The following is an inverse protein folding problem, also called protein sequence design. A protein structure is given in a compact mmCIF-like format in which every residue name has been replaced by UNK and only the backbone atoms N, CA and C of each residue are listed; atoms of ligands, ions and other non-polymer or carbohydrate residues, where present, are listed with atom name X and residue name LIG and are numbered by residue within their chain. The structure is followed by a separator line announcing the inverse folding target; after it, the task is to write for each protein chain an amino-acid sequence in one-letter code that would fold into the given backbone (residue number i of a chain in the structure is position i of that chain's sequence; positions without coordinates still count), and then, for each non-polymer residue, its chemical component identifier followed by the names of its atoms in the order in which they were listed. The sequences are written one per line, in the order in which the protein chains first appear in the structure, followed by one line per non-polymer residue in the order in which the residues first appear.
data_IF_017413616146
#
_entry.id   IF_017413616146
#
_cell.length_a   1.000
_cell.length_b   1.000
_cell.length_c   1.000
_cell.angle_alpha   90.00
_cell.angle_beta   90.00
_cell.angle_gamma   90.00
#
_symmetry.space_group_name_H-M   'P 1'
#
loop_
_entity.id
_entity.type
_entity.pdbx_description
1 polymer ?
#
# COMPACT_ATOMS: atom_id res chain seq x y z
N UNK A 1 -10.12 -7.10 13.50
CA UNK A 1 -10.90 -8.15 14.48
C UNK A 1 -11.23 -9.17 13.74
N UNK A 2 -11.23 -10.94 14.26
CA UNK A 2 -11.74 -11.71 13.16
C UNK A 2 -10.85 -11.88 12.36
N UNK A 3 -9.40 -11.71 12.38
CA UNK A 3 -8.49 -11.30 11.64
C UNK A 3 -8.50 -10.31 10.44
N UNK A 4 -9.71 -9.05 10.13
CA UNK A 4 -8.72 -7.99 9.36
C UNK A 4 -8.15 -6.92 10.48
N UNK A 5 -7.55 -6.14 9.87
CA UNK A 5 -6.72 -4.98 10.02
C UNK A 5 -7.89 -3.97 10.16
N UNK A 6 -8.22 -3.18 11.78
CA UNK A 6 -9.14 -2.36 11.65
C UNK A 6 -8.74 -1.09 12.47
N UNK A 7 -7.77 -0.94 13.08
CA UNK A 7 -6.88 0.28 13.39
C UNK A 7 -5.58 -0.03 13.21
N UNK A 8 -4.82 1.00 12.86
CA UNK A 8 -2.89 0.98 12.67
C UNK A 8 -2.64 2.15 13.03
N UNK A 9 -1.11 1.70 13.71
CA UNK A 9 -0.70 3.34 14.29
C UNK A 9 0.81 2.98 13.06
N UNK A 10 1.24 4.36 12.27
CA UNK A 10 2.54 4.32 11.89
C UNK A 10 3.51 5.78 12.89
N UNK A 11 4.29 5.14 12.95
CA UNK A 11 5.32 6.23 13.89
C UNK A 11 6.89 6.26 12.61
N UNK A 12 7.10 8.05 11.86
CA UNK A 12 8.37 7.94 11.47
C UNK A 12 9.10 8.74 12.55
N UNK A 13 10.13 8.48 13.46
CA UNK A 13 10.79 9.18 13.85
C UNK A 13 11.54 10.08 13.09
N UNK A 14 12.06 10.14 12.10
CA UNK A 14 12.97 11.21 11.85
C UNK A 14 11.83 12.09 10.67
N UNK A 15 11.24 12.38 10.58
CA UNK A 15 10.07 12.94 9.85
C UNK A 15 10.71 14.59 10.52
N UNK A 16 10.43 15.13 9.33
CA UNK A 16 11.65 16.58 9.19
C UNK A 16 12.73 16.77 9.72
N UNK A 17 13.54 15.45 9.93
CA UNK A 17 15.16 16.05 9.71
C UNK A 17 15.82 16.80 9.12
N UNK A 18 15.56 17.01 7.89
CA UNK A 18 16.13 18.09 6.82
C UNK A 18 15.63 19.51 7.03
N UNK A 19 14.74 19.62 8.25
CA UNK A 19 14.25 21.04 8.12
C UNK A 19 14.88 22.12 9.39
N UNK A 20 16.49 21.88 9.35
CA UNK A 20 17.37 21.90 10.57
C UNK A 20 17.31 21.53 12.04
N UNK A 21 18.10 22.39 12.90
CA UNK A 21 18.52 21.73 14.13
C UNK A 21 17.52 22.26 15.22
N UNK A 22 16.50 22.92 14.97
CA UNK A 22 15.54 23.44 15.72
C UNK A 22 13.98 22.81 15.25
N UNK A 23 14.16 21.85 14.14
CA UNK A 23 12.75 21.34 13.74
C UNK A 23 12.46 19.91 15.05
N UNK A 24 11.16 19.93 14.97
CA UNK A 24 9.88 19.12 15.51
C UNK A 24 10.30 17.91 15.08
N UNK A 25 11.14 16.52 15.11
CA UNK A 25 11.40 15.69 15.10
C UNK A 25 10.14 14.94 15.25
N UNK A 26 9.85 13.66 13.89
CA UNK A 26 8.98 12.63 13.93
C UNK A 26 7.24 13.37 14.15
N UNK A 27 6.37 12.06 13.50
CA UNK A 27 5.28 11.98 13.48
C UNK A 27 4.40 11.04 13.19
N UNK A 28 3.57 11.09 14.05
CA UNK A 28 2.50 9.66 13.90
C UNK A 28 1.13 10.14 13.59
N UNK A 29 1.14 8.69 12.35
CA UNK A 29 -0.19 8.64 11.51
C UNK A 29 -0.91 7.41 12.15
N UNK A 30 -2.45 7.68 12.34
CA UNK A 30 -3.05 6.42 12.61
C UNK A 30 -4.18 6.68 12.08
N UNK A 31 -5.02 5.38 11.92
CA UNK A 31 -6.41 5.16 11.49
C UNK A 31 -7.31 4.39 12.18
N UNK A 32 -8.72 4.33 12.32
CA UNK A 32 -9.44 3.26 12.89
C UNK A 32 -10.57 3.66 11.44
N UNK A 33 -10.94 2.45 11.25
CA UNK A 33 -12.12 2.17 10.19
C UNK A 33 -13.49 2.59 11.04
N UNK A 34 -13.99 3.38 10.41
CA UNK A 34 -15.08 4.04 10.71
C UNK A 34 -15.04 5.54 11.51
N UNK A 35 -13.99 5.77 11.58
CA UNK A 35 -13.40 6.96 12.46
C UNK A 35 -12.44 7.68 11.38
N UNK A 36 -11.70 7.62 10.84
CA UNK A 36 -11.43 8.02 9.76
C UNK A 36 -8.97 8.16 10.25
N UNK A 37 -8.74 8.55 9.65
CA UNK A 37 -7.28 8.50 9.35
C UNK A 37 -6.55 10.25 9.71
N UNK A 38 -5.76 10.34 10.54
CA UNK A 38 -5.06 11.71 11.36
C UNK A 38 -3.54 11.39 11.07
N UNK A 39 -2.87 12.33 11.55
CA UNK A 39 -1.27 12.73 11.43
C UNK A 39 -0.98 12.86 9.95
N UNK A 40 -1.51 13.57 9.09
CA UNK A 40 -1.19 13.86 7.62
C UNK A 40 -2.27 15.07 7.71
N UNK A 41 -1.96 15.56 6.27
CA UNK A 41 -2.32 16.35 5.56
C UNK A 41 -3.78 15.35 4.00
N UNK A 42 -4.71 15.75 4.74
CA UNK A 42 -5.94 14.52 4.08
C UNK A 42 -6.04 15.35 2.74
N UNK A 43 -5.88 16.54 2.37
CA UNK A 43 -6.49 17.32 1.64
C UNK A 43 -5.18 17.37 -0.12
N UNK A 44 -4.32 16.78 0.11
CA UNK A 44 -3.37 16.23 -0.86
C UNK A 44 -3.82 15.58 -1.75
N UNK A 45 -3.58 15.57 -2.91
CA UNK A 45 -4.31 14.85 -3.85
C UNK A 45 -3.07 14.74 -4.94
N UNK A 46 -2.92 13.70 -5.42
CA UNK A 46 -1.49 13.14 -6.96
C UNK A 46 -1.67 14.69 -8.35
N UNK A 47 -1.06 14.68 -8.55
CA UNK A 47 -0.49 15.86 -9.64
C UNK A 47 -1.83 15.00 -10.93
N UNK A 48 -2.89 15.69 -11.29
CA UNK A 48 -3.75 15.56 -12.36
C UNK A 48 -2.95 15.75 -13.52
N UNK A 49 -3.47 14.29 -14.29
CA UNK A 49 -2.76 14.08 -15.79
C UNK A 49 -1.42 13.45 -15.72
N UNK A 50 -1.15 13.29 -14.38
CA UNK A 50 0.07 12.18 -14.24
C UNK A 50 -0.50 10.45 -13.77
N UNK A 51 0.30 9.63 -13.91
CA UNK A 51 0.19 7.91 -13.49
C UNK A 51 1.32 7.74 -12.45
N UNK A 52 1.53 8.23 -11.02
CA UNK A 52 2.76 7.80 -10.59
C UNK A 52 2.52 7.16 -9.60
N UNK A 53 3.51 5.68 -9.55
CA UNK A 53 3.13 4.66 -8.98
C UNK A 53 4.61 4.43 -8.34
N UNK A 54 4.72 3.86 -7.16
CA UNK A 54 5.66 3.64 -6.14
C UNK A 54 5.44 2.27 -5.87
N UNK A 55 6.72 2.12 -5.91
CA UNK A 55 7.30 0.28 -5.63
C UNK A 55 8.46 0.49 -4.83
N UNK A 56 8.74 -1.04 -5.12
CA UNK A 56 10.35 -0.80 -4.46
C UNK A 56 11.30 -0.69 -4.83
N UNK A 57 12.24 -0.48 -4.24
CA UNK A 57 13.69 0.42 -4.01
C UNK A 57 14.71 -0.91 -4.35
N UNK A 58 14.66 -1.98 -3.15
CA UNK A 58 15.66 -3.11 -3.49
C UNK A 58 15.87 -4.15 -3.68
N UNK A 59 14.17 -4.87 -4.18
CA UNK A 59 13.80 -6.15 -4.58
C UNK A 59 12.85 -5.83 -5.86
N UNK A 60 14.04 -5.05 -7.21
CA UNK A 60 13.22 -5.01 -8.69
C UNK A 60 13.51 -6.85 -8.37
N UNK A 61 12.34 -7.10 -9.22
CA UNK A 61 12.47 -8.60 -10.01
C UNK A 61 11.59 -8.47 -11.38
N UNK A 62 11.31 -9.37 -12.23
CA UNK A 62 11.09 -9.12 -13.46
C UNK A 62 9.41 -9.19 -13.22
N UNK A 63 8.94 -9.73 -12.41
CA UNK A 63 7.56 -9.54 -11.98
C UNK A 63 7.04 -8.00 -11.32
N UNK A 64 7.95 -7.73 -10.46
CA UNK A 64 7.56 -6.07 -9.96
C UNK A 64 7.76 -5.20 -11.51
N UNK A 65 8.77 -5.36 -12.19
CA UNK A 65 8.95 -4.41 -13.36
C UNK A 65 7.51 -4.81 -14.37
N UNK A 66 7.24 -5.91 -14.65
CA UNK A 66 5.91 -6.30 -15.38
C UNK A 66 4.82 -5.78 -14.90
N UNK A 67 4.63 -5.86 -13.52
CA UNK A 67 3.27 -5.21 -13.07
C UNK A 67 3.01 -4.09 -12.91
N UNK A 68 4.73 -2.95 -12.71
CA UNK A 68 4.55 -1.54 -12.62
C UNK A 68 4.61 -0.89 -14.02
N UNK A 69 5.29 -1.56 -15.01
CA UNK A 69 5.17 -1.23 -16.14
C UNK A 69 3.53 -0.90 -17.19
N UNK A 70 3.15 -2.36 -16.61
CA UNK A 70 1.32 -2.53 -17.22
C UNK A 70 0.52 -1.76 -16.55
N UNK A 71 0.49 -1.59 -15.54
CA UNK A 71 0.07 0.10 -14.97
C UNK A 71 0.35 1.30 -15.88
N UNK A 72 1.20 1.58 -17.11
CA UNK A 72 1.43 2.92 -17.61
C UNK A 72 1.75 3.92 -16.87
N UNK A 73 2.99 3.73 -15.74
CA UNK A 73 3.16 4.75 -15.11
C UNK A 73 4.20 5.82 -15.72
N UNK A 74 3.71 7.52 -15.78
CA UNK A 74 4.34 8.40 -16.05
C UNK A 74 5.34 8.45 -15.90
N UNK A 75 5.67 8.14 -13.97
CA UNK A 75 6.56 8.16 -12.57
C UNK A 75 6.39 7.10 -12.23
N UNK A 76 7.85 6.72 -11.94
CA UNK A 76 7.91 5.68 -10.68
C UNK A 76 8.76 6.14 -9.27
N UNK A 77 8.36 5.92 -8.39
CA UNK A 77 8.91 6.48 -7.26
C UNK A 77 9.57 4.92 -6.47
N UNK A 78 10.65 5.07 -6.17
CA UNK A 78 11.35 3.44 -5.99
C UNK A 78 11.92 3.79 -4.48
N UNK A 79 11.11 3.51 -3.44
CA UNK A 79 11.25 3.78 -2.06
C UNK A 79 11.46 2.45 -1.14
N UNK A 80 12.37 2.44 0.21
CA UNK A 80 12.14 1.25 0.84
C UNK A 80 10.77 1.36 2.19
N UNK A 81 10.84 0.43 2.46
CA UNK A 81 9.44 0.32 3.86
C UNK A 81 7.98 0.44 2.80
N UNK A 82 7.52 -0.82 3.06
CA UNK A 82 5.95 -1.15 3.02
C UNK A 82 5.14 0.32 2.75
N UNK A 83 5.37 0.19 4.47
CA UNK A 83 4.10 1.48 5.42
C UNK A 83 4.57 2.95 4.61
N UNK A 84 6.30 3.17 4.39
CA UNK A 84 6.10 3.82 3.82
C UNK A 84 5.46 4.50 2.25
N UNK A 85 5.67 3.66 1.72
CA UNK A 85 5.07 3.59 0.29
C UNK A 85 3.33 3.95 0.19
N UNK A 86 3.11 3.53 1.21
CA UNK A 86 1.28 3.46 1.64
C UNK A 86 1.07 4.57 2.01
N UNK A 87 2.20 5.63 2.93
CA UNK A 87 1.93 6.92 3.28
C UNK A 87 2.15 8.15 1.96
N UNK A 88 2.85 7.46 1.09
CA UNK A 88 3.41 8.30 0.00
C UNK A 88 1.95 8.20 -1.07
N UNK A 89 0.84 7.42 -1.01
CA UNK A 89 -0.52 7.51 -1.64
C UNK A 89 -1.20 8.20 -0.92
N UNK A 90 -1.33 8.54 0.59
CA UNK A 90 -2.27 8.79 1.40
C UNK A 90 -2.07 10.34 1.24
N UNK A 91 -0.61 10.58 1.47
CA UNK A 91 -0.17 12.10 1.02
C UNK A 91 -0.29 12.27 -0.41
N UNK A 92 -0.91 12.04 -1.12
CA UNK A 92 -1.10 12.69 -2.70
C UNK A 92 0.32 12.70 -3.21
N UNK A 93 1.47 11.90 -3.08
CA UNK A 93 2.47 11.46 -3.73
C UNK A 93 2.95 10.74 -4.42
N UNK A 94 1.67 9.62 -4.59
CA UNK A 94 1.56 8.83 -5.70
C UNK A 94 0.09 8.31 -6.28
N UNK A 95 -0.57 7.55 -6.87
CA UNK A 95 -1.03 7.12 -7.39
C UNK A 95 -1.88 5.65 -6.70
N UNK A 96 -0.61 5.10 -6.76
CA UNK A 96 -0.71 3.38 -6.41
C UNK A 96 0.23 2.96 -6.43
N UNK A 97 0.39 2.16 -4.85
CA UNK A 97 1.49 1.60 -4.83
C UNK A 97 1.29 -0.22 -5.61
N UNK A 98 2.35 -0.43 -6.09
CA UNK A 98 2.57 -1.95 -6.73
C UNK A 98 3.61 -2.57 -6.74
N UNK A 99 3.66 -3.85 -6.43
CA UNK A 99 4.41 -4.33 -5.68
C UNK A 99 4.76 -5.90 -6.21
N UNK A 100 4.88 -6.71 -7.29
CA UNK A 100 4.37 -7.89 -8.12
C UNK A 100 5.85 -8.81 -7.06
N UNK A 101 5.83 -8.50 -5.95
CA UNK A 101 6.78 -10.09 -5.73
C UNK A 101 6.72 -10.30 -4.40
N UNK A 102 6.48 -11.72 -3.65
CA UNK A 102 6.16 -12.01 -2.38
C UNK A 102 7.11 -11.91 -1.38
N UNK A 103 7.70 -10.51 -1.06
CA UNK A 103 8.73 -9.71 -0.20
C UNK A 103 7.92 -9.13 1.02
N UNK A 104 7.10 -8.51 1.15
CA UNK A 104 6.20 -8.22 2.35
C UNK A 104 6.06 -9.60 3.20
N UNK A 105 5.66 -9.26 4.28
CA UNK A 105 4.91 -9.84 5.53
C UNK A 105 3.42 -9.12 5.69
N UNK A 106 2.49 -9.81 6.71
CA UNK A 106 1.59 -9.42 7.73
C UNK A 106 1.70 -8.42 8.36
N UNK A 107 2.85 -8.30 8.56
CA UNK A 107 3.28 -7.53 9.90
C UNK A 107 3.70 -6.04 8.65
N UNK A 108 4.29 -5.90 7.95
CA UNK A 108 4.35 -4.73 6.83
C UNK A 108 3.05 -4.25 6.44
N UNK A 109 1.98 -5.00 6.38
CA UNK A 109 0.45 -4.65 5.87
C UNK A 109 -0.46 -4.39 6.86
N UNK A 110 -0.25 -4.45 7.79
CA UNK A 110 -1.65 -4.13 8.67
C UNK A 110 -2.01 -3.23 8.92
N UNK A 111 -1.22 -2.44 9.30
CA UNK A 111 -1.26 -1.23 10.54
C UNK A 111 -1.57 -0.21 8.53
N UNK A 112 -0.93 -0.03 7.71
CA UNK A 112 -0.84 0.83 6.48
C UNK A 112 -2.15 0.12 5.75
N UNK A 113 -2.51 -0.75 5.95
CA UNK A 113 -3.90 -1.42 5.35
C UNK A 113 -5.05 -0.68 6.29
N UNK A 114 -5.50 -0.57 6.84
CA UNK A 114 -6.40 -0.44 8.52
C UNK A 114 -6.35 1.64 8.58
N UNK A 115 -5.38 2.00 8.22
CA UNK A 115 -5.25 3.52 7.70
C UNK A 115 -5.46 3.76 6.78
N UNK A 116 -5.30 3.27 5.70
CA UNK A 116 -5.76 3.07 4.13
C UNK A 116 -6.99 3.45 4.37
N UNK A 117 -7.44 1.91 4.42
CA UNK A 117 -9.09 1.33 4.69
C UNK A 117 -9.98 2.84 5.33
N UNK A 118 -9.51 2.99 6.72
CA UNK A 118 -10.35 4.22 7.45
C UNK A 118 -10.33 6.06 6.30
N UNK A 119 -9.83 5.84 5.49
CA UNK A 119 -9.90 7.11 4.54
C UNK A 119 -10.38 6.49 3.09
N UNK A 120 -10.88 5.42 3.12
CA UNK A 120 -12.20 4.44 2.01
C UNK A 120 -11.20 4.16 0.72
N UNK A 121 -9.90 3.91 0.86
CA UNK A 121 -8.62 3.49 0.54
C UNK A 121 -8.61 1.93 0.72
N UNK A 122 -7.68 1.48 -0.81
CA UNK A 122 -7.86 -0.01 -0.43
C UNK A 122 -6.53 -0.64 -0.74
N UNK A 123 -5.99 -1.45 0.42
CA UNK A 123 -4.67 -2.53 0.16
C UNK A 123 -5.08 -4.20 -0.08
N UNK A 124 -4.40 -4.75 -1.55
CA UNK A 124 -4.74 -6.15 -1.42
C UNK A 124 -3.43 -7.02 -1.89
N UNK A 125 -4.29 -8.05 -2.14
CA UNK A 125 -2.76 -8.81 -2.82
C UNK A 125 -2.98 -8.40 -4.81
N UNK A 126 -1.78 -8.55 -5.21
CA UNK A 126 -2.21 -8.09 -6.94
C UNK A 126 -3.23 -8.76 -7.71
N UNK A 127 -3.91 -9.58 -7.35
CA UNK A 127 -5.38 -9.96 -7.28
C UNK A 127 -6.45 -9.75 -7.01
N UNK A 128 -5.92 -8.83 -5.96
CA UNK A 128 -7.40 -8.06 -5.45
C UNK A 128 -7.99 -8.56 -4.18
N UNK A 129 -7.68 -9.61 -4.08
CA UNK A 129 -7.80 -10.40 -2.45
C UNK A 129 -7.17 -9.87 -1.57
N UNK A 130 -8.27 -9.25 -0.35
CA UNK A 130 -7.72 -8.89 1.28
C UNK A 130 -6.91 -9.95 1.98
N UNK A 131 -5.64 -9.33 2.93
CA UNK A 131 -4.84 -10.05 3.31
C UNK A 131 -6.23 -10.62 4.18
N UNK A 132 -5.73 -11.94 5.61
CA UNK A 132 -6.30 -12.72 6.39
C UNK A 132 -4.94 -12.21 7.51
N UNK A 133 -5.23 -11.66 8.95
CA UNK A 133 -4.29 -11.66 10.07
C UNK A 133 -4.25 -12.63 11.12
N UNK A 134 -5.25 -13.14 10.79
CA UNK A 134 -5.33 -14.42 12.16
C UNK A 134 -4.25 -15.14 12.21
N UNK A 135 -4.39 -15.68 13.68
CA UNK A 135 -3.11 -16.56 14.51
C UNK A 135 -2.44 -17.44 13.36
N UNK A 136 -3.87 -18.21 12.55
CA UNK A 136 -2.90 -19.49 11.49
C UNK A 136 -2.66 -19.40 10.18
N UNK A 137 -2.76 -18.18 9.90
CA UNK A 137 -2.37 -17.35 8.47
C UNK A 137 -1.11 -17.72 8.36
N UNK A 138 -0.33 -17.98 6.68
CA UNK A 138 1.34 -17.37 6.51
C UNK A 138 1.46 -16.22 6.87
N UNK A 139 2.42 -15.92 7.33
CA UNK A 139 2.73 -14.78 8.01
C UNK A 139 3.84 -13.60 6.15
N UNK A 140 3.75 -14.26 5.29
CA UNK A 140 4.16 -14.05 3.91
C UNK A 140 3.36 -13.60 2.93
N UNK A 141 3.19 -12.76 2.62
CA UNK A 141 2.13 -11.94 1.50
C UNK A 141 3.07 -12.88 0.01
N UNK A 142 2.39 -13.56 0.11
CA UNK A 142 2.87 -14.37 -1.51
C UNK A 142 2.49 -14.01 -2.56
N UNK A 143 1.23 -13.23 -2.93
CA UNK A 143 0.89 -12.85 -4.13
C UNK A 143 0.79 -11.00 -3.86
N UNK A 144 2.16 -10.47 -3.08
CA UNK A 144 2.66 -8.97 -3.88
C UNK A 144 1.94 -8.27 -2.88
N UNK A 145 1.70 -7.01 -3.05
CA UNK A 145 0.47 -5.85 -2.81
C UNK A 145 0.30 -4.90 -3.23
N UNK A 146 -1.19 -4.79 -3.89
CA UNK A 146 -1.53 -3.73 -4.65
C UNK A 146 -2.25 -2.24 -3.71
N UNK A 147 -2.30 -0.79 -4.17
CA UNK A 147 -2.86 -0.26 -2.77
C UNK A 147 -3.08 1.44 -3.49
N UNK A 148 -4.64 1.56 -3.25
CA UNK A 148 -4.78 3.24 -3.69
C UNK A 148 -5.55 3.75 -3.08
N UNK A 149 -6.07 4.98 -2.80
CA UNK A 149 -6.85 5.78 -1.87
C UNK A 149 -8.29 5.56 -2.39
N UNK A 150 -8.66 5.22 -3.42
CA UNK A 150 -10.11 4.75 -3.97
C UNK A 150 -10.25 3.28 -4.33
N UNK A 151 -11.68 2.80 -4.32
CA UNK A 151 -11.78 1.53 -4.52
C UNK A 151 -12.24 1.20 -5.98
N UNK A 152 -12.42 2.08 -6.33
CA UNK A 152 -12.39 2.10 -8.58
C UNK A 152 -10.99 2.50 -8.91
N UNK A 153 -10.16 3.41 -8.41
CA UNK A 153 -8.46 2.99 -8.76
C UNK A 153 -7.92 2.10 -9.08
N UNK A 154 -8.46 1.40 -7.49
CA UNK A 154 -7.73 -0.08 -7.26
C UNK A 154 -8.49 -0.84 -8.16
N UNK A 155 -9.35 -0.93 -8.69
CA UNK A 155 -9.83 -2.21 -9.71
C UNK A 155 -9.82 -2.09 -11.14
N UNK A 156 -8.98 -0.78 -11.32
CA UNK A 156 -8.81 -0.36 -12.64
C UNK A 156 -7.44 -0.87 -12.72
N UNK A 157 -6.73 -1.05 -11.04
CA UNK A 157 -4.66 -1.16 -11.29
C UNK A 157 -4.76 -2.63 -11.39
N UNK A 158 -5.68 -3.28 -10.56
CA UNK A 158 -5.65 -4.85 -10.42
C UNK A 158 -6.26 -5.58 -11.82
N UNK A 159 -6.67 -4.97 -12.94
CA UNK A 159 -7.42 -5.28 -14.36
C UNK A 159 -5.75 -5.56 -14.99
N UNK A 160 -5.03 -4.26 -14.56
CA UNK A 160 -4.15 -4.63 -15.77
C UNK A 160 -2.58 -5.17 -15.23
N UNK A 161 -2.46 -6.03 -13.93
CA UNK A 161 -2.01 -6.69 -13.83
C UNK A 161 -1.88 -7.95 -14.64
N UNK A 162 -0.44 -8.53 -15.14
CA UNK A 162 -0.28 -9.05 -16.36
C UNK A 162 -0.80 -10.64 -16.11
N UNK A 163 -1.09 -11.51 -16.65
CA UNK A 163 -1.67 -13.26 -16.69
C UNK A 163 -0.17 -13.60 -15.96
N UNK A 164 1.00 -13.55 -17.15
CA UNK A 164 1.64 -14.06 -16.22
C UNK A 164 2.68 -13.55 -15.01
N UNK A 165 2.26 -12.49 -14.60
CA UNK A 165 2.98 -12.23 -12.91
C UNK A 165 1.57 -12.71 -12.27
N UNK A 166 0.35 -12.86 -12.28
CA UNK A 166 -0.25 -13.92 -11.22
C UNK A 166 -0.17 -14.89 -11.46
N UNK A 167 0.24 -15.70 -12.32
CA UNK A 167 0.41 -17.04 -12.26
C UNK A 167 1.20 -17.38 -11.66
N UNK A 168 2.67 -16.40 -11.42
CA UNK A 168 4.08 -16.50 -11.03
C UNK A 168 3.71 -16.00 -9.40
N UNK A 169 2.83 -15.67 -8.90
CA UNK A 169 2.26 -14.76 -7.85
C UNK A 169 0.71 -15.36 -7.51
N UNK A 170 0.62 -16.62 -6.83
CA UNK A 170 -0.28 -17.39 -6.84
C UNK A 170 -1.46 -16.67 -5.50
N UNK A 171 -2.39 -16.19 -5.47
CA UNK A 171 -3.15 -15.73 -4.72
C UNK A 171 -3.93 -17.29 -3.57
N UNK A 172 -3.45 -16.72 -2.00
CA UNK A 172 -3.82 -17.60 -1.37
C UNK A 172 -5.41 -17.86 -1.19
N UNK A 173 -5.91 -17.14 -1.97
CA UNK A 173 -7.40 -16.96 -2.67
C UNK A 173 -8.49 -16.12 -1.79
N UNK A 174 -9.55 -15.63 -2.46
CA UNK A 174 -10.36 -14.53 -1.58
C UNK A 174 -10.64 -14.70 -0.15
N UNK A 175 -10.44 -13.86 0.33
CA UNK A 175 -10.67 -13.90 1.96
C UNK A 175 -11.84 -12.66 2.08
N UNK A 176 -13.14 -13.03 2.18
CA UNK A 176 -14.20 -11.79 1.88
C UNK A 176 -14.12 -11.00 3.06
N UNK A 177 -14.11 -9.68 2.73
CA UNK A 177 -14.34 -8.64 3.59
C UNK A 177 -15.74 -8.50 4.58
N UNK A 178 -15.40 -8.61 5.63
CA UNK A 178 -16.53 -8.75 6.49
C UNK A 178 -16.68 -7.63 7.64
N UNK A 179 -18.05 -6.79 7.27
CA UNK A 179 -18.40 -5.60 7.88
C UNK A 179 -18.90 -5.62 9.67
#
# INVERSE_FOLDING_TARGET
MKGQAVAGVIYQPYYNYMAGPDARLGRTIWGVIGLGAFGFDSSATPPSGENIITTTRSHSSRTVMAAVQACAPTQVLRVGGCGHKVLLIIEGKAHAYVFGSPGCKKWDTCAPEAILHAIGGKLTDIHGNYYQYGAHVQHRNAAGVLATTTADAHSSYVSKIPPEVLTELPSDGPAPWQH
#
